data_IF_722891594456
#
_entry.id   IF_722891594456
#
_cell.length_a   1.000
_cell.length_b   1.000
_cell.length_c   1.000
_cell.angle_alpha   90.00
_cell.angle_beta   90.00
_cell.angle_gamma   90.00
#
_symmetry.space_group_name_H-M   'P 1'
#
loop_
_entity.id
_entity.type
_entity.pdbx_description
1 polymer ?
#
# COMPACT_ATOMS: atom_id res chain seq x y z
N UNK A 1 -10.31 13.80 -5.04
CA UNK A 1 -10.37 14.87 -6.20
C UNK A 1 -9.19 15.03 -6.68
N UNK A 2 -8.53 14.97 -5.79
CA UNK A 2 -6.84 15.22 -6.26
C UNK A 2 -6.28 14.29 -8.10
N UNK A 3 -6.72 12.71 -7.33
CA UNK A 3 -6.33 11.88 -8.06
C UNK A 3 -7.61 12.15 -9.45
N UNK A 4 -8.65 12.99 -9.65
CA UNK A 4 -9.00 12.98 -10.93
C UNK A 4 -8.51 14.47 -11.92
N UNK A 5 -7.46 15.16 -11.13
CA UNK A 5 -7.41 16.45 -11.24
C UNK A 5 -8.02 17.50 -12.00
N UNK A 6 -9.25 17.25 -11.21
CA UNK A 6 -10.27 18.52 -11.84
C UNK A 6 -9.93 19.92 -12.00
N UNK A 7 -9.09 20.13 -11.27
CA UNK A 7 -8.12 21.86 -11.50
C UNK A 7 -7.16 21.84 -12.87
N UNK A 8 -6.70 20.48 -13.50
CA UNK A 8 -5.52 20.45 -14.50
C UNK A 8 -4.46 20.89 -14.11
N UNK A 9 -4.14 20.57 -12.87
CA UNK A 9 -2.75 20.88 -12.12
C UNK A 9 -1.78 19.75 -13.12
N UNK A 10 -0.60 20.77 -13.06
CA UNK A 10 0.37 19.72 -13.91
C UNK A 10 2.13 20.09 -12.79
N UNK A 11 3.10 19.62 -13.19
CA UNK A 11 4.47 20.48 -12.53
C UNK A 11 4.10 21.43 -11.12
N UNK A 12 3.67 20.96 -10.58
CA UNK A 12 3.20 21.75 -9.09
C UNK A 12 4.72 22.12 -8.45
N UNK A 13 5.17 20.70 -8.35
CA UNK A 13 6.73 20.93 -7.33
C UNK A 13 7.65 20.91 -8.07
N UNK A 14 7.86 20.32 -9.29
CA UNK A 14 9.09 20.72 -10.61
C UNK A 14 8.49 20.31 -11.87
N UNK A 15 9.33 20.27 -12.66
CA UNK A 15 9.32 20.34 -14.03
C UNK A 15 9.25 18.79 -14.48
N UNK A 16 10.12 18.29 -14.06
CA UNK A 16 10.11 16.61 -14.09
C UNK A 16 9.12 16.10 -14.20
N UNK A 17 8.30 15.50 -13.32
CA UNK A 17 6.49 15.02 -12.96
C UNK A 17 5.58 15.51 -13.34
N UNK A 18 5.32 15.50 -14.86
CA UNK A 18 4.02 16.22 -14.97
C UNK A 18 2.51 15.93 -14.17
N UNK A 19 2.73 14.79 -13.38
CA UNK A 19 1.59 14.31 -12.51
C UNK A 19 2.07 13.92 -10.99
N UNK A 20 2.86 15.73 -10.75
CA UNK A 20 3.14 15.23 -9.30
C UNK A 20 2.48 16.18 -8.51
N UNK A 21 1.01 16.68 -8.74
CA UNK A 21 0.57 16.48 -7.91
C UNK A 21 -0.47 15.82 -7.02
N UNK A 22 -0.05 14.42 -7.90
CA UNK A 22 -0.85 13.02 -6.91
C UNK A 22 0.53 12.97 -5.87
N UNK A 23 1.14 13.53 -5.50
CA UNK A 23 2.02 13.14 -4.12
C UNK A 23 1.11 13.33 -3.28
N UNK A 24 0.60 14.82 -3.06
CA UNK A 24 -0.51 14.90 -2.26
C UNK A 24 -1.63 14.08 -2.00
N UNK A 25 -1.91 13.31 -2.77
CA UNK A 25 -3.21 12.01 -2.59
C UNK A 25 -2.41 10.97 -1.48
N UNK A 26 -0.48 11.03 -0.98
CA UNK A 26 -0.70 10.37 0.05
C UNK A 26 -1.35 11.05 1.09
N UNK A 27 -1.42 12.36 1.53
CA UNK A 27 -2.03 12.76 2.62
C UNK A 27 -3.31 12.28 3.12
N UNK A 28 -4.34 11.65 2.26
CA UNK A 28 -5.18 11.06 2.15
C UNK A 28 -5.61 9.80 2.28
N UNK A 29 -4.18 8.91 1.77
CA UNK A 29 -4.28 7.35 1.69
C UNK A 29 -3.86 6.96 2.90
N UNK A 30 -2.74 7.73 3.46
CA UNK A 30 -1.79 7.03 5.04
C UNK A 30 -2.40 7.08 6.15
N UNK A 31 -3.63 7.89 6.34
CA UNK A 31 -3.86 7.35 7.49
C UNK A 31 -4.91 6.34 7.65
N UNK A 32 -5.66 5.94 5.97
CA UNK A 32 -6.35 4.90 5.89
C UNK A 32 -5.53 3.78 5.89
N UNK A 33 -4.14 3.73 5.74
CA UNK A 33 -3.61 2.80 5.14
C UNK A 33 -2.84 2.18 6.61
N UNK A 34 -2.59 3.37 7.46
CA UNK A 34 -1.84 3.30 8.73
C UNK A 34 -2.96 2.36 9.70
N UNK A 35 -4.22 2.95 9.96
CA UNK A 35 -5.63 2.06 10.69
C UNK A 35 -5.37 0.90 9.70
N UNK A 36 -5.35 0.66 9.00
CA UNK A 36 -5.57 -1.07 8.47
C UNK A 36 -4.05 -1.77 8.65
N UNK A 37 -3.10 -1.00 8.68
CA UNK A 37 -2.21 -1.98 9.70
C UNK A 37 -2.44 -2.17 10.84
N UNK A 38 -2.81 -1.31 11.79
CA UNK A 38 -3.00 -1.15 13.27
C UNK A 38 -4.13 -2.35 13.03
N UNK A 39 -5.53 -2.66 12.70
CA UNK A 39 -6.31 -2.95 13.07
C UNK A 39 -5.83 -4.62 12.52
N UNK A 40 -4.77 -4.99 11.68
CA UNK A 40 -4.84 -6.21 11.22
C UNK A 40 -3.73 -6.71 12.06
N UNK A 41 -2.26 -5.56 12.73
CA UNK A 41 -1.43 -6.28 13.64
C UNK A 41 -2.92 -6.20 15.21
N UNK A 42 -3.72 -5.34 15.68
CA UNK A 42 -4.56 -5.57 16.69
C UNK A 42 -5.31 -7.39 16.55
N UNK A 43 -5.65 -7.31 15.30
CA UNK A 43 -6.26 -9.19 14.99
C UNK A 43 -5.38 -9.89 15.29
N UNK A 44 -3.92 -9.83 14.95
CA UNK A 44 -2.72 -10.48 14.90
C UNK A 44 -2.26 -10.94 16.55
N UNK A 45 -1.98 -10.02 16.94
CA UNK A 45 -1.86 -9.59 18.51
C UNK A 45 -2.48 -10.57 19.59
N UNK A 46 -3.69 -10.34 19.23
CA UNK A 46 -5.17 -10.86 20.15
C UNK A 46 -5.41 -12.72 19.56
N UNK A 47 -3.41 -13.12 18.96
CA UNK A 47 -3.80 -14.59 18.84
C UNK A 47 -2.52 -14.99 19.48
N UNK A 48 -1.57 -14.05 18.72
CA UNK A 48 0.08 -14.47 19.34
C UNK A 48 0.77 -13.30 19.52
N UNK A 49 1.41 -13.61 20.75
CA UNK A 49 2.31 -12.49 20.73
C UNK A 49 4.00 -12.40 20.30
N UNK A 50 4.25 -11.57 19.57
CA UNK A 50 5.60 -12.07 18.56
C UNK A 50 6.74 -11.33 18.87
N UNK A 51 7.93 -12.37 18.65
CA UNK A 51 8.99 -12.17 19.63
C UNK A 51 9.61 -10.86 18.92
N UNK A 52 10.90 -10.13 19.55
CA UNK A 52 11.76 -8.83 19.13
C UNK A 52 12.15 -9.58 17.68
N UNK A 53 12.86 -10.61 17.53
CA UNK A 53 13.46 -10.67 16.62
C UNK A 53 12.42 -11.18 15.00
N UNK A 54 10.86 -11.15 15.05
CA UNK A 54 10.43 -11.36 14.13
C UNK A 54 9.94 -9.83 13.84
N UNK A 55 9.59 -9.06 14.89
CA UNK A 55 9.35 -7.90 14.49
C UNK A 55 10.34 -6.88 13.58
N UNK A 56 11.76 -7.54 13.78
CA UNK A 56 12.86 -6.89 13.41
C UNK A 56 13.37 -7.11 12.11
N UNK A 57 12.62 -8.61 12.03
CA UNK A 57 12.55 -8.81 10.39
C UNK A 57 11.67 -8.68 9.89
N UNK A 58 10.21 -8.22 10.21
CA UNK A 58 9.23 -7.58 9.66
C UNK A 58 9.53 -6.03 8.95
N UNK A 59 9.94 -5.20 9.88
CA UNK A 59 10.88 -4.10 9.85
C UNK A 59 11.45 -3.72 8.53
N UNK A 60 12.88 -4.52 9.41
CA UNK A 60 13.95 -4.57 7.71
C UNK A 60 13.49 -5.15 6.52
N UNK A 61 12.66 -6.24 6.42
CA UNK A 61 12.34 -6.90 5.34
C UNK A 61 11.18 -5.79 4.68
N UNK A 62 10.57 -4.92 5.26
CA UNK A 62 9.63 -3.93 4.96
C UNK A 62 10.54 -2.61 4.05
N UNK A 63 11.60 -2.12 5.22
CA UNK A 63 12.31 -1.65 4.58
C UNK A 63 13.31 -1.35 2.83
N UNK A 64 13.57 -3.04 3.08
CA UNK A 64 14.41 -3.53 1.94
C UNK A 64 13.57 -3.36 1.20
N UNK A 65 12.54 -3.92 1.02
CA UNK A 65 11.58 -4.25 -0.38
C UNK A 65 10.95 -2.74 -0.73
N UNK A 66 10.63 -1.63 0.45
CA UNK A 66 9.97 -0.57 0.08
C UNK A 66 11.03 -0.01 -0.61
N UNK A 67 12.44 0.59 -0.18
CA UNK A 67 13.88 1.17 -0.85
C UNK A 67 14.33 -0.20 -2.41
N UNK A 68 13.70 -0.92 -2.31
CA UNK A 68 14.33 -1.10 -4.09
C UNK A 68 13.22 -1.00 -4.63
N UNK A 69 12.02 -1.51 -4.41
CA UNK A 69 10.69 -0.98 -5.15
C UNK A 69 11.12 0.56 -5.39
N UNK A 70 11.46 1.61 -4.42
CA UNK A 70 11.11 2.95 -4.72
C UNK A 70 12.62 3.26 -5.40
N UNK A 71 14.17 2.14 -5.50
CA UNK A 71 14.63 2.93 -6.31
C UNK A 71 14.64 2.33 -7.81
N UNK A 72 14.22 0.82 -8.19
CA UNK A 72 13.82 0.94 -9.25
C UNK A 72 12.61 1.92 -9.93
N UNK A 73 11.61 2.74 -9.35
CA UNK A 73 10.86 3.39 -10.00
C UNK A 73 11.10 5.00 -9.82
N UNK A 74 11.81 5.50 -9.15
CA UNK A 74 12.15 6.72 -9.04
C UNK A 74 12.68 7.80 -9.82
N UNK A 75 12.44 8.68 -10.43
CA UNK A 75 13.62 9.82 -11.32
C UNK A 75 14.64 10.59 -10.45
N UNK A 76 15.25 10.30 -10.47
CA UNK A 76 16.44 10.71 -9.63
C UNK A 76 16.36 12.44 -9.47
N UNK A 77 15.85 13.38 -10.69
CA UNK A 77 15.73 14.31 -10.80
C UNK A 77 14.16 15.44 -10.57
N UNK A 78 13.64 14.17 -9.78
CA UNK A 78 12.30 14.49 -9.59
C UNK A 78 12.24 15.56 -8.08
N UNK A 79 10.94 16.51 -7.49
CA UNK A 79 11.16 17.55 -7.13
C UNK A 79 11.28 16.90 -5.59
N UNK A 80 11.98 16.94 -4.76
CA UNK A 80 12.40 16.36 -3.50
C UNK A 80 11.17 15.97 -2.67
N UNK A 81 10.13 17.40 -2.67
CA UNK A 81 8.73 16.66 -2.04
C UNK A 81 8.59 15.78 -2.67
N UNK A 82 8.19 15.51 -3.72
CA UNK A 82 7.88 14.49 -4.54
C UNK A 82 8.42 12.83 -3.89
N UNK A 83 9.57 12.79 -3.74
CA UNK A 83 10.34 12.44 -3.93
C UNK A 83 10.19 11.57 -1.94
N UNK A 84 10.63 12.27 -1.23
CA UNK A 84 10.32 12.22 -0.31
C UNK A 84 8.83 11.63 0.62
N UNK A 85 8.18 12.52 0.13
CA UNK A 85 6.36 11.53 0.23
C UNK A 85 5.95 10.39 -0.42
N UNK A 86 6.50 10.34 -1.47
CA UNK A 86 6.37 8.87 -2.47
C UNK A 86 7.25 7.75 -2.05
N UNK A 87 8.59 8.34 -1.28
CA UNK A 87 9.45 7.26 -0.73
C UNK A 87 9.14 6.73 0.68
N UNK A 88 8.53 8.01 1.78
CA UNK A 88 7.91 7.70 2.79
C UNK A 88 6.27 6.75 2.66
N UNK A 89 5.92 7.36 2.15
CA UNK A 89 4.57 6.54 1.01
C UNK A 89 4.94 4.71 1.11
N UNK A 90 6.03 4.80 0.06
CA UNK A 90 6.37 3.48 -0.11
C UNK A 90 6.49 2.19 0.96
N UNK A 91 7.04 3.19 2.24
CA UNK A 91 7.41 2.01 3.59
C UNK A 91 5.55 1.44 4.12
N UNK A 92 5.16 2.47 4.45
CA UNK A 92 3.60 2.70 4.63
C UNK A 92 3.15 0.90 3.99
N UNK A 93 2.60 1.30 2.41
CA UNK A 93 2.08 0.82 1.91
C UNK A 93 2.64 -0.80 1.54
N UNK A 94 4.17 -0.31 1.93
CA UNK A 94 4.94 -2.14 1.50
C UNK A 94 4.49 -2.65 2.75
N UNK A 95 4.54 -1.84 4.33
CA UNK A 95 3.77 -2.72 5.85
C UNK A 95 2.79 -3.31 5.60
N UNK A 96 1.76 -2.54 4.74
CA UNK A 96 -0.18 -3.14 4.62
C UNK A 96 0.30 -4.09 3.88
N UNK A 97 1.09 -4.39 2.91
CA UNK A 97 0.75 -5.77 2.35
C UNK A 97 1.46 -6.59 2.59
N UNK A 98 3.03 -6.71 3.34
CA UNK A 98 3.57 -7.46 3.90
C UNK A 98 2.63 -7.78 5.52
N UNK A 99 2.00 -7.01 5.80
CA UNK A 99 0.96 -7.61 6.84
C UNK A 99 0.09 -9.21 6.45
N UNK A 100 -0.18 -9.40 5.00
CA UNK A 100 -0.58 -10.83 4.72
C UNK A 100 0.08 -11.48 5.05
N UNK A 101 1.54 -11.34 4.71
CA UNK A 101 2.03 -12.79 5.42
C UNK A 101 1.87 -13.16 7.20
N UNK A 102 1.57 -11.99 7.96
CA UNK A 102 2.05 -11.98 9.13
C UNK A 102 0.23 -12.75 9.26
N UNK A 103 -0.89 -12.13 9.01
CA UNK A 103 -2.06 -12.40 8.62
C UNK A 103 -1.66 -13.76 8.74
N UNK A 104 -1.66 -14.38 7.52
CA UNK A 104 -1.96 -15.96 7.44
C UNK A 104 -1.23 -16.82 8.19
N UNK A 105 0.04 -16.07 8.90
CA UNK A 105 0.88 -17.21 9.67
C UNK A 105 0.22 -17.33 11.06
N UNK A 106 -0.30 -16.21 11.26
CA UNK A 106 -1.20 -16.25 12.87
C UNK A 106 -2.32 -17.13 12.56
N UNK A 107 -3.25 -17.21 11.85
CA UNK A 107 -4.04 -17.90 11.40
C UNK A 107 -3.83 -19.05 10.73
N UNK A 108 -2.76 -20.05 10.63
CA UNK A 108 -2.46 -21.46 10.60
C UNK A 108 -1.90 -21.58 9.30
N UNK A 109 -1.17 -20.48 8.39
CA UNK A 109 -0.43 -20.57 7.49
C UNK A 109 -0.98 -20.72 6.21
N UNK A 110 -1.02 -22.04 5.69
CA UNK A 110 -1.09 -22.54 4.50
C UNK A 110 -2.95 -22.66 4.55
N UNK A 111 -2.75 -23.57 5.91
CA UNK A 111 -4.35 -23.92 6.36
C UNK A 111 -5.13 -22.86 6.52
N UNK A 112 -4.93 -21.85 6.71
CA UNK A 112 -5.64 -20.42 6.98
C UNK A 112 -7.18 -20.78 6.27
N UNK A 113 -8.29 -20.06 6.97
CA UNK A 113 -9.96 -20.16 6.59
C UNK A 113 -9.62 -19.46 5.43
N UNK A 114 -10.20 -19.50 4.17
CA UNK A 114 -10.68 -18.87 3.52
C UNK A 114 -11.20 -17.62 3.24
N UNK A 115 -11.48 -17.25 4.34
CA UNK A 115 -11.75 -15.70 4.76
C UNK A 115 -10.88 -14.60 5.07
N UNK A 116 -10.01 -15.41 6.25
CA UNK A 116 -8.63 -14.85 5.71
C UNK A 116 -7.60 -14.47 4.25
N UNK A 117 -7.25 -15.77 3.40
CA UNK A 117 -6.87 -15.60 2.33
C UNK A 117 -7.57 -14.53 1.48
N UNK A 118 -8.72 -14.70 1.56
CA UNK A 118 -9.84 -13.38 0.95
C UNK A 118 -9.39 -12.09 1.59
N UNK A 119 -9.27 -11.62 2.95
CA UNK A 119 -8.36 -10.32 3.10
C UNK A 119 -7.20 -10.25 3.25
N UNK A 120 -5.72 -11.49 3.04
CA UNK A 120 -4.73 -11.35 3.09
C UNK A 120 -4.51 -10.95 1.44
N UNK A 121 -5.23 -11.56 0.46
CA UNK A 121 -4.99 -11.01 -0.50
C UNK A 121 -5.50 -9.23 -1.32
N UNK A 122 -6.17 -9.16 -0.50
CA UNK A 122 -7.16 -7.70 -0.38
C UNK A 122 -5.51 -6.83 0.23
N UNK A 123 -4.90 -7.12 1.13
CA UNK A 123 -3.88 -6.34 1.82
C UNK A 123 -2.76 -6.26 0.83
N UNK A 124 -2.46 -7.19 -0.21
CA UNK A 124 -1.52 -7.10 -1.37
C UNK A 124 -1.85 -6.56 -2.23
N UNK A 125 -3.39 -6.23 -2.72
CA UNK A 125 -4.10 -6.10 -3.90
C UNK A 125 -3.86 -4.42 -3.13
N UNK A 126 -4.31 -3.85 -2.34
CA UNK A 126 -4.05 -2.44 -1.66
C UNK A 126 -2.59 -1.70 -1.92
N UNK A 127 -1.61 -3.20 -1.71
CA UNK A 127 -0.13 -2.72 -2.70
C UNK A 127 0.41 -2.15 -3.74
N UNK A 128 -0.61 -3.22 -4.41
CA UNK A 128 -0.76 -3.13 -6.16
C UNK A 128 -0.82 -2.22 -6.31
N UNK A 129 -2.09 -1.65 -6.20
CA UNK A 129 -2.89 -0.64 -6.39
C UNK A 129 -1.83 0.86 -6.66
N UNK A 130 -1.18 0.80 -5.24
CA UNK A 130 -0.30 2.32 -5.19
C UNK A 130 0.59 2.27 -5.44
N UNK A 131 1.47 0.45 -5.64
CA UNK A 131 2.87 0.56 -6.67
C UNK A 131 2.13 0.95 -8.33
N UNK A 132 1.15 0.72 -9.05
CA UNK A 132 0.53 1.22 -10.32
C UNK A 132 0.52 2.50 -10.30
N UNK A 133 0.19 3.10 -8.91
CA UNK A 133 -0.41 5.21 -9.10
C UNK A 133 1.51 5.45 -9.56
N UNK A 134 2.61 4.81 -8.53
CA UNK A 134 3.64 5.17 -8.11
C UNK A 134 4.41 4.87 -9.86
N UNK A 135 4.57 3.72 -10.37
CA UNK A 135 5.00 3.35 -11.04
C UNK A 135 4.38 4.00 -12.89
N UNK A 136 3.25 4.00 -12.79
CA UNK A 136 2.98 4.15 -14.49
C UNK A 136 2.83 6.07 -14.18
N UNK A 137 1.87 6.12 -13.26
CA UNK A 137 0.66 7.73 -13.03
C UNK A 137 1.93 8.66 -12.72
N UNK A 138 2.89 8.48 -11.76
CA UNK A 138 4.04 9.52 -11.48
C UNK A 138 5.10 9.24 -11.85
N UNK A 139 6.13 8.45 -11.98
CA UNK A 139 7.38 8.17 -12.67
C UNK A 139 7.11 7.37 -14.22
N UNK A 140 5.99 6.88 -14.48
CA UNK A 140 6.21 5.94 -15.78
C UNK A 140 6.67 6.97 -16.58
N UNK A 141 6.62 6.28 -17.90
CA UNK A 141 6.92 7.42 -19.34
C UNK A 141 8.08 8.64 -18.97
N UNK A 142 8.93 8.24 -17.89
CA UNK A 142 10.01 9.10 -17.80
C UNK A 142 9.43 10.72 -17.21
N UNK A 143 8.10 10.34 -16.46
CA UNK A 143 7.80 11.77 -15.93
C UNK A 143 6.22 12.17 -16.19
N UNK A 144 6.29 11.25 -17.45
CA UNK A 144 4.50 12.11 -18.66
C UNK A 144 3.56 10.97 -17.62
N UNK A 145 3.61 9.82 -17.40
CA UNK A 145 2.72 8.97 -16.70
C UNK A 145 2.09 8.10 -17.92
N UNK A 146 1.21 7.11 -17.77
CA UNK A 146 0.76 6.69 -18.71
C UNK A 146 -1.33 7.07 -18.38
N UNK A 147 -1.46 8.02 -18.59
CA UNK A 147 -3.01 8.53 -18.05
C UNK A 147 -3.67 8.81 -19.43
N UNK A 148 -4.98 8.11 -19.23
CA UNK A 148 -5.76 7.73 -18.19
C UNK A 148 -5.70 6.18 -18.52
N UNK A 149 -5.49 5.15 -18.91
CA UNK A 149 -5.28 3.97 -18.96
C UNK A 149 -4.76 3.30 -17.86
N UNK A 150 -4.09 3.58 -17.21
CA UNK A 150 -3.58 3.24 -15.68
C UNK A 150 -4.64 3.51 -14.82
N UNK A 151 -5.23 4.48 -14.97
CA UNK A 151 -5.83 5.15 -13.90
C UNK A 151 -7.27 3.90 -13.67
N UNK A 152 -7.99 3.38 -14.97
CA UNK A 152 -9.13 2.24 -14.58
C UNK A 152 -8.49 1.11 -14.07
N UNK A 153 -7.13 0.50 -14.94
CA UNK A 153 -6.47 -0.53 -13.94
C UNK A 153 -6.27 -0.56 -12.50
N UNK A 154 -5.93 0.89 -11.99
CA UNK A 154 -5.90 1.13 -10.86
C UNK A 154 -6.95 0.90 -10.02
N UNK A 155 -8.23 1.79 -10.24
CA UNK A 155 -9.73 1.29 -9.70
C UNK A 155 -10.16 0.00 -9.68
N UNK A 156 -9.97 -1.23 -10.61
CA UNK A 156 -10.35 -2.31 -10.59
C UNK A 156 -9.60 -2.79 -9.23
N UNK A 157 -8.35 -2.84 -9.38
CA UNK A 157 -7.43 -3.69 -7.90
C UNK A 157 -7.54 -2.60 -6.86
N UNK A 158 -7.95 -1.31 -6.56
CA UNK A 158 -8.40 -0.82 -5.48
C UNK A 158 -9.50 -0.87 -5.06
N UNK A 159 -10.73 -1.39 -5.69
CA UNK A 159 -11.98 -1.51 -5.43
C UNK A 159 -12.06 -2.95 -5.29
N UNK A 160 -11.09 -3.82 -5.75
CA UNK A 160 -11.04 -5.57 -5.52
C UNK A 160 -10.45 -5.74 -3.76
N UNK A 161 -9.37 -4.36 -3.62
CA UNK A 161 -8.55 -4.39 -2.34
C UNK A 161 -9.96 -4.27 -1.37
N UNK A 162 -10.64 -2.87 -1.74
CA UNK A 162 -11.29 -2.35 -0.49
C UNK A 162 -12.23 -3.42 -0.39
N UNK A 163 -13.04 -4.54 -0.96
CA UNK A 163 -14.10 -5.36 -0.84
C UNK A 163 -13.76 -6.78 -0.51
N UNK A 164 -12.76 -6.71 -0.18
CA UNK A 164 -11.99 -8.19 0.96
C UNK A 164 -11.38 -7.55 1.85
N UNK A 165 -10.57 -6.35 1.88
CA UNK A 165 -9.94 -6.05 3.45
C UNK A 165 -11.50 -5.53 4.12
N UNK A 166 -12.11 -5.27 3.98
CA UNK A 166 -13.71 -4.83 4.78
C UNK A 166 -14.17 -6.16 6.05
N UNK A 167 -13.39 -7.27 5.01
CA UNK A 167 -13.98 -8.47 5.65
C UNK A 167 -13.15 -8.72 7.27
N UNK A 168 -12.01 -8.36 7.08
CA UNK A 168 -11.09 -7.95 8.20
C UNK A 168 -11.78 -8.22 9.82
N UNK A 169 -12.96 -7.25 10.31
CA UNK A 169 -13.80 -7.44 11.20
C UNK A 169 -14.53 -8.42 11.46
N UNK A 170 -15.43 -9.51 10.04
CA UNK A 170 -15.93 -10.52 10.84
C UNK A 170 -14.68 -11.52 10.88
N UNK A 171 -13.76 -11.97 10.53
CA UNK A 171 -12.37 -12.72 11.22
C UNK A 171 -12.33 -12.51 12.78
N UNK A 172 -11.74 -10.97 12.89
CA UNK A 172 -11.50 -10.97 13.88
C UNK A 172 -12.64 -11.24 15.33
N UNK A 173 -14.30 -11.66 14.87
CA UNK A 173 -14.96 -12.06 15.34
C UNK A 173 -15.00 -13.15 15.59
N UNK A 174 -15.46 -13.86 14.11
CA UNK A 174 -15.35 -15.44 14.19
C UNK A 174 -14.28 -16.53 14.98
N UNK A 175 -12.60 -16.20 14.82
CA UNK A 175 -11.93 -17.09 15.88
C UNK A 175 -11.39 -16.49 16.38
N UNK A 176 -11.46 -14.86 17.10
CA UNK A 176 -11.44 -15.15 18.60
C UNK A 176 -12.58 -15.70 19.81
N UNK A 177 -13.93 -15.80 19.41
CA UNK A 177 -14.61 -16.55 19.96
C UNK A 177 -14.47 -18.27 20.39
N UNK A 178 -13.16 -18.95 19.60
CA UNK A 178 -13.02 -19.94 19.89
C UNK A 178 -11.62 -20.26 20.74
#
# INVERSE_FOLDING_TARGET
>A
MVNFNLNNQYYRYNEVIKHDYLADSVWFFVPGYSLLFIAVLLASRSLVMYPLYYVAAYLGGTLLISLLCFYFMHIPEAGYYVLLLTGLHSFVITSVGLMSLVLLNTYCGLNAPLGVWLVSLGLVLAAIADALIGLYWIYGNSGEGYFPQIRYINWIIYISSQCLVIHLAKINITYKLG
#
